data_IF_458552899992
#
_entry.id   IF_458552899992
#
_cell.length_a   1.000
_cell.length_b   1.000
_cell.length_c   1.000
_cell.angle_alpha   90.00
_cell.angle_beta   90.00
_cell.angle_gamma   90.00
#
_symmetry.space_group_name_H-M   'P 1'
#
loop_
_entity.id
_entity.type
_entity.pdbx_description
1 polymer ?
#
# COMPACT_ATOMS: atom_id res chain seq x y z
N UNK A 1 21.56 -27.42 15.78
CA UNK A 1 21.19 -27.08 14.36
C UNK A 1 19.74 -26.08 14.07
N UNK A 2 20.12 -25.29 14.80
CA UNK A 2 18.10 -24.48 15.15
C UNK A 2 18.71 -23.22 14.83
N UNK A 3 19.70 -22.00 14.47
CA UNK A 3 20.40 -20.89 15.04
C UNK A 3 20.86 -20.45 13.73
N UNK A 4 20.87 -21.15 12.30
CA UNK A 4 20.59 -20.70 10.99
C UNK A 4 19.75 -19.98 10.29
N UNK A 5 18.34 -20.69 10.71
CA UNK A 5 16.95 -19.92 10.24
C UNK A 5 17.21 -18.53 10.46
N UNK A 6 17.19 -18.45 11.74
CA UNK A 6 17.21 -16.72 12.22
C UNK A 6 18.45 -15.42 11.79
N UNK A 7 19.15 -16.51 10.63
CA UNK A 7 20.58 -15.09 10.34
C UNK A 7 19.42 -13.88 9.18
N UNK A 8 20.04 -12.92 9.30
CA UNK A 8 19.59 -11.48 9.11
C UNK A 8 19.73 -11.87 7.20
N UNK A 9 21.02 -12.52 7.11
CA UNK A 9 21.34 -12.37 5.65
C UNK A 9 20.51 -13.47 4.98
N UNK A 10 20.49 -14.96 5.45
CA UNK A 10 19.79 -15.71 4.97
C UNK A 10 18.42 -15.64 5.01
N UNK A 11 17.74 -14.66 5.72
CA UNK A 11 16.43 -13.84 6.18
C UNK A 11 16.12 -12.98 4.53
N UNK A 12 17.26 -12.01 4.54
CA UNK A 12 16.92 -11.22 3.43
C UNK A 12 16.76 -11.23 2.04
N UNK A 13 17.87 -12.92 1.74
CA UNK A 13 17.97 -13.72 0.72
C UNK A 13 16.79 -14.19 0.37
N UNK A 14 15.85 -15.05 1.23
CA UNK A 14 14.71 -15.70 0.82
C UNK A 14 13.68 -14.81 0.53
N UNK A 15 13.88 -13.37 1.04
CA UNK A 15 12.35 -12.38 1.31
C UNK A 15 12.52 -11.72 0.17
N UNK A 16 13.52 -11.88 -0.36
CA UNK A 16 13.81 -10.94 -1.75
C UNK A 16 13.15 -11.48 -2.65
N UNK A 17 12.91 -12.63 -2.98
CA UNK A 17 12.38 -13.58 -4.33
C UNK A 17 10.68 -13.71 -3.71
N UNK A 18 10.76 -13.54 -2.33
CA UNK A 18 9.18 -13.71 -1.75
C UNK A 18 8.99 -12.18 -2.78
N UNK A 19 8.90 -11.15 -1.86
CA UNK A 19 8.71 -9.60 -2.61
C UNK A 19 8.51 -9.57 -3.88
N UNK A 20 9.26 -10.57 -4.57
CA UNK A 20 9.35 -10.50 -6.17
C UNK A 20 7.93 -11.09 -6.30
N UNK A 21 7.90 -12.29 -6.54
CA UNK A 21 6.10 -13.49 -6.52
C UNK A 21 5.80 -12.37 -5.65
N UNK A 22 5.30 -11.62 -4.81
CA UNK A 22 4.18 -10.91 -4.61
C UNK A 22 3.75 -9.59 -5.34
N UNK A 23 4.81 -8.74 -5.86
CA UNK A 23 4.95 -7.81 -6.73
C UNK A 23 3.93 -7.84 -8.08
N UNK A 24 4.48 -9.63 -8.96
CA UNK A 24 4.36 -10.35 -9.48
C UNK A 24 2.93 -10.40 -9.68
N UNK A 25 2.27 -11.31 -9.02
CA UNK A 25 1.05 -11.95 -8.33
C UNK A 25 0.20 -10.47 -7.86
N UNK A 26 0.37 -9.24 -7.47
CA UNK A 26 -0.13 -7.90 -7.11
C UNK A 26 -0.52 -7.63 -8.77
N UNK A 27 0.64 -7.55 -9.56
CA UNK A 27 0.36 -6.77 -10.81
C UNK A 27 -0.26 -7.54 -11.82
N UNK A 28 -0.30 -9.03 -11.70
CA UNK A 28 -1.38 -9.65 -12.51
C UNK A 28 -2.93 -9.79 -11.97
N UNK A 29 -3.12 -9.46 -10.61
CA UNK A 29 -4.55 -9.51 -10.01
C UNK A 29 -4.87 -7.76 -10.57
N UNK A 30 -4.31 -7.00 -10.22
CA UNK A 30 -4.66 -6.01 -11.12
C UNK A 30 -4.70 -5.18 -12.17
N UNK A 31 -3.97 -6.45 -13.42
CA UNK A 31 -4.58 -6.21 -15.00
C UNK A 31 -5.51 -6.79 -15.17
N UNK A 32 -5.94 -8.18 -14.21
CA UNK A 32 -6.93 -9.13 -14.08
C UNK A 32 -7.77 -8.10 -13.77
N UNK A 33 -8.43 -6.99 -12.90
CA UNK A 33 -9.51 -5.93 -12.47
C UNK A 33 -9.62 -5.57 -13.30
N UNK A 34 -8.68 -4.87 -13.75
CA UNK A 34 -8.39 -3.58 -14.94
C UNK A 34 -9.51 -4.64 -15.75
N UNK A 35 -9.04 -5.86 -17.01
CA UNK A 35 -9.48 -6.29 -17.30
C UNK A 35 -11.35 -6.94 -17.40
N UNK A 36 -11.24 -7.60 -16.39
CA UNK A 36 -12.70 -7.80 -15.74
C UNK A 36 -13.83 -6.42 -15.78
N UNK A 37 -13.38 -5.53 -14.97
CA UNK A 37 -14.14 -4.52 -15.09
C UNK A 37 -13.94 -3.39 -16.71
N UNK A 38 -12.87 -3.63 -17.21
CA UNK A 38 -13.38 -2.61 -18.76
C UNK A 38 -14.10 -3.58 -20.02
N UNK A 39 -13.76 -5.08 -20.00
CA UNK A 39 -14.67 -5.91 -20.94
C UNK A 39 -15.94 -6.54 -20.26
N UNK A 40 -15.91 -7.34 -19.23
CA UNK A 40 -16.55 -7.72 -18.56
C UNK A 40 -17.72 -7.26 -17.96
N UNK A 41 -17.49 -5.84 -16.96
CA UNK A 41 -18.57 -5.33 -16.69
C UNK A 41 -20.03 -5.04 -17.30
N UNK A 42 -21.61 -5.55 -17.08
CA UNK A 42 -22.51 -4.93 -17.76
C UNK A 42 -22.50 -3.98 -18.18
N UNK A 43 -23.17 -3.14 -18.86
CA UNK A 43 -23.06 -2.12 -19.83
C UNK A 43 -24.42 -1.35 -18.70
N UNK A 44 -24.73 -0.46 -18.57
CA UNK A 44 -26.08 0.33 -17.87
C UNK A 44 -27.02 1.33 -18.64
N UNK A 45 -27.96 0.72 -18.32
CA UNK A 45 -29.05 1.21 -19.68
C UNK A 45 -29.24 2.81 -20.00
N UNK A 46 -28.62 3.47 -18.86
CA UNK A 46 -28.38 4.64 -19.04
C UNK A 46 -27.30 5.53 -19.53
N UNK A 47 -26.17 4.55 -18.88
CA UNK A 47 -25.04 5.38 -18.91
C UNK A 47 -24.04 4.40 -20.28
N UNK A 48 -24.18 3.30 -20.63
CA UNK A 48 -23.80 2.86 -22.19
C UNK A 48 -22.64 2.48 -21.69
N UNK A 49 -21.66 2.68 -22.33
CA UNK A 49 -20.26 1.73 -22.24
C UNK A 49 -19.54 2.38 -20.69
N UNK A 50 -20.08 3.66 -20.52
CA UNK A 50 -19.32 4.75 -19.64
C UNK A 50 -19.45 4.22 -18.26
N UNK A 51 -20.58 2.91 -17.81
CA UNK A 51 -20.74 2.98 -16.47
C UNK A 51 -19.63 1.83 -15.99
N UNK A 52 -18.75 1.17 -16.90
CA UNK A 52 -17.35 0.44 -16.67
C UNK A 52 -16.61 1.61 -16.00
N UNK A 53 -16.66 2.40 -16.09
CA UNK A 53 -15.31 3.33 -15.63
C UNK A 53 -15.71 3.11 -14.09
N UNK A 54 -16.95 3.02 -13.53
CA UNK A 54 -17.25 3.04 -12.37
C UNK A 54 -16.84 1.68 -11.42
N UNK A 55 -16.60 0.85 -12.20
CA UNK A 55 -15.81 -0.85 -11.58
C UNK A 55 -14.57 -0.05 -11.08
N UNK A 56 -13.96 0.08 -12.06
CA UNK A 56 -12.32 0.93 -11.77
C UNK A 56 -12.46 1.74 -10.82
N UNK A 57 -12.96 2.92 -10.84
CA UNK A 57 -12.61 3.84 -9.91
C UNK A 57 -13.56 4.49 -8.83
N UNK A 58 -14.75 3.79 -7.91
CA UNK A 58 -15.22 3.73 -7.06
C UNK A 58 -14.33 2.79 -6.13
N UNK A 59 -14.14 1.39 -6.37
CA UNK A 59 -13.04 0.63 -5.53
C UNK A 59 -11.86 1.63 -5.21
N UNK A 60 -11.55 2.00 -6.02
CA UNK A 60 -10.16 2.94 -5.75
C UNK A 60 -10.13 4.21 -5.15
N UNK A 61 -10.89 5.13 -5.01
CA UNK A 61 -11.72 5.65 -4.01
C UNK A 61 -11.70 5.71 -3.03
N UNK A 62 -12.86 4.39 -2.37
CA UNK A 62 -12.45 3.48 -1.45
C UNK A 62 -11.35 2.89 -0.77
N UNK A 63 -10.79 2.68 -1.83
CA UNK A 63 -8.98 2.07 -0.61
C UNK A 63 -8.48 3.36 -0.66
N UNK A 64 -8.40 4.71 -1.68
CA UNK A 64 -7.73 5.61 -0.88
C UNK A 64 -7.93 6.35 0.12
N UNK A 65 -9.63 6.23 0.49
CA UNK A 65 -9.93 6.89 1.87
C UNK A 65 -9.30 6.27 2.82
N UNK A 66 -9.22 4.77 3.02
CA UNK A 66 -8.82 3.75 3.54
C UNK A 66 -7.34 4.03 3.97
N UNK A 67 -6.02 4.36 3.44
CA UNK A 67 -5.20 4.07 3.17
C UNK A 67 -4.62 5.92 3.89
N UNK A 68 -5.81 6.91 3.63
CA UNK A 68 -5.64 8.00 4.22
C UNK A 68 -5.70 8.09 5.16
N UNK A 69 -6.88 7.35 5.64
CA UNK A 69 -6.92 7.04 7.43
C UNK A 69 -6.03 6.28 8.52
N UNK A 70 -5.49 5.52 7.61
CA UNK A 70 -4.95 4.28 8.61
C UNK A 70 -3.43 5.61 8.64
N UNK A 71 -2.85 6.53 7.39
CA UNK A 71 -2.16 6.97 7.73
C UNK A 71 -2.26 8.20 8.73
N UNK A 72 -3.78 8.84 8.66
CA UNK A 72 -3.51 9.89 9.81
C UNK A 72 -3.56 9.09 11.46
N UNK A 73 -4.11 7.82 11.23
CA UNK A 73 -4.45 6.89 12.82
C UNK A 73 -2.78 6.73 13.23
N UNK A 74 -2.10 6.25 11.99
CA UNK A 74 -0.22 6.30 12.13
C UNK A 74 0.53 7.78 12.70
N UNK A 75 0.14 8.51 12.23
CA UNK A 75 0.59 10.01 12.44
C UNK A 75 -0.20 10.83 13.97
N UNK A 76 -1.55 10.27 14.59
CA UNK A 76 -2.02 10.42 15.98
C UNK A 76 -1.27 9.71 17.20
N UNK A 77 -0.83 8.44 16.25
CA UNK A 77 -0.17 7.49 17.55
C UNK A 77 0.90 7.66 17.66
N UNK A 78 1.86 8.24 16.51
CA UNK A 78 2.99 9.57 16.86
C UNK A 78 3.30 10.09 17.52
N UNK A 79 2.12 10.98 17.38
CA UNK A 79 2.13 12.52 18.33
C UNK A 79 1.94 11.74 20.01
N UNK A 80 1.33 10.88 20.19
CA UNK A 80 0.65 10.44 21.22
C UNK A 80 1.97 10.19 22.19
N UNK A 81 2.88 8.58 21.58
CA UNK A 81 3.86 8.15 21.92
C UNK A 81 5.03 8.46 21.64
N UNK A 82 5.55 9.39 20.79
CA UNK A 82 6.47 9.73 20.38
C UNK A 82 7.48 8.85 19.82
N UNK A 83 7.21 7.54 19.38
CA UNK A 83 8.21 6.58 19.49
C UNK A 83 8.31 6.26 17.55
N UNK A 84 9.75 6.10 17.60
CA UNK A 84 10.10 6.09 16.22
C UNK A 84 9.55 5.47 15.25
N UNK A 85 9.01 4.39 15.89
CA UNK A 85 8.54 3.28 14.43
C UNK A 85 7.62 3.82 14.05
N UNK A 86 6.57 4.67 14.59
CA UNK A 86 5.39 5.60 14.12
C UNK A 86 5.73 6.62 13.17
N UNK A 87 6.53 7.05 12.78
CA UNK A 87 7.17 8.49 12.73
C UNK A 87 7.37 7.80 11.12
N UNK A 88 8.64 6.64 11.27
CA UNK A 88 8.49 6.09 10.04
C UNK A 88 7.19 4.95 8.93
N UNK A 89 6.51 4.59 9.59
CA UNK A 89 5.63 3.96 9.23
C UNK A 89 4.28 4.89 8.59
N UNK A 90 4.77 6.46 8.94
CA UNK A 90 3.79 7.09 8.42
C UNK A 90 4.54 7.81 7.33
N UNK A 91 5.81 7.09 7.15
CA UNK A 91 6.29 7.73 5.54
C UNK A 91 8.22 8.14 5.72
N UNK A 92 9.19 7.39 5.01
CA UNK A 92 10.21 8.19 4.52
C UNK A 92 9.43 9.14 3.36
N UNK A 93 8.30 9.66 2.84
CA UNK A 93 8.14 10.32 2.48
C UNK A 93 7.68 12.09 3.20
N UNK A 94 7.70 11.93 4.65
CA UNK A 94 8.00 12.74 5.60
C UNK A 94 9.24 13.38 5.23
N UNK A 95 10.39 12.49 5.34
CA UNK A 95 11.86 13.02 5.38
C UNK A 95 12.22 13.53 3.63
N UNK A 96 11.66 12.66 2.80
CA UNK A 96 11.99 13.42 1.63
C UNK A 96 11.06 14.74 1.53
N UNK A 97 9.61 15.05 1.84
CA UNK A 97 9.31 16.27 1.88
C UNK A 97 10.03 17.45 2.97
N UNK A 98 10.49 16.76 4.00
CA UNK A 98 11.82 18.14 4.41
C UNK A 98 13.24 18.28 3.39
N UNK A 99 13.70 17.42 2.33
CA UNK A 99 14.68 17.88 1.62
C UNK A 99 13.61 18.55 0.40
N UNK A 100 12.66 18.35 0.05
CA UNK A 100 12.12 18.54 -1.15
C UNK A 100 12.05 20.39 -1.54
N UNK A 101 12.39 21.40 -2.44
CA UNK A 101 11.98 23.03 -2.08
C UNK A 101 10.86 23.26 -1.44
N UNK A 102 10.62 23.91 -0.97
CA UNK A 102 9.18 24.65 -0.74
C UNK A 102 8.18 24.66 -1.73
N UNK A 103 8.66 25.10 -2.85
CA UNK A 103 8.02 25.76 -3.91
C UNK A 103 6.53 24.93 -4.55
N UNK A 104 6.74 23.12 -4.49
CA UNK A 104 5.82 22.20 -4.87
C UNK A 104 4.95 21.93 -3.60
N UNK A 105 5.37 22.06 -2.20
CA UNK A 105 4.69 22.11 -1.40
C UNK A 105 3.45 22.56 -0.54
N UNK A 106 3.95 24.61 -1.65
CA UNK A 106 2.60 25.20 -1.67
C UNK A 106 1.95 25.34 -2.37
N UNK A 107 2.03 24.66 -3.68
CA UNK A 107 1.10 24.36 -3.91
C UNK A 107 -0.27 22.98 -3.98
N UNK A 108 0.63 22.16 -3.70
CA UNK A 108 -0.45 21.03 -2.87
C UNK A 108 -1.63 21.44 -2.09
N UNK A 109 -1.15 22.30 -0.84
CA UNK A 109 -1.84 23.15 0.28
C UNK A 109 -3.01 23.43 -0.47
N UNK A 110 -2.75 24.67 -1.39
CA UNK A 110 -3.74 25.48 -2.36
C UNK A 110 -4.76 24.80 -2.60
N UNK A 111 -4.39 23.57 -3.25
CA UNK A 111 -5.09 22.88 -4.40
C UNK A 111 -6.56 22.12 -3.89
N UNK A 112 -5.73 21.66 -2.30
CA UNK A 112 -6.80 21.04 -1.61
C UNK A 112 -8.44 21.71 -0.98
N UNK A 113 -8.25 22.96 -0.98
CA UNK A 113 -9.58 23.81 -1.17
C UNK A 113 -10.06 24.27 -1.98
N UNK A 114 -9.80 23.71 -3.38
CA UNK A 114 -9.92 24.51 -4.60
C UNK A 114 -11.05 22.95 -5.26
N UNK A 115 -10.79 21.59 -4.54
CA UNK A 115 -10.82 20.39 -4.99
C UNK A 115 -12.39 20.03 -4.10
N UNK A 116 -12.89 20.63 -3.19
CA UNK A 116 -14.21 20.46 -2.47
C UNK A 116 -15.50 20.79 -3.05
N UNK A 117 -15.25 22.37 -3.82
CA UNK A 117 -15.77 22.75 -4.48
C UNK A 117 -16.29 22.24 -5.98
N UNK A 118 -15.11 21.64 -6.88
CA UNK A 118 -14.80 20.89 -7.64
C UNK A 118 -15.93 19.90 -7.85
N UNK A 119 -15.56 19.07 -6.81
CA UNK A 119 -16.26 17.53 -6.49
C UNK A 119 -17.75 18.20 -6.09
N UNK A 120 -18.35 19.04 -5.17
CA UNK A 120 -19.28 19.14 -4.97
C UNK A 120 -20.32 19.67 -6.42
N UNK A 121 -19.68 20.42 -7.09
CA UNK A 121 -20.46 20.96 -8.57
C UNK A 121 -20.61 19.55 -9.61
N UNK A 122 -19.03 18.98 -9.58
CA UNK A 122 -19.40 17.37 -9.97
C UNK A 122 -20.48 16.56 -9.99
N UNK A 123 -20.75 16.53 -8.40
CA UNK A 123 -21.64 15.84 -7.98
C UNK A 123 -23.33 16.35 -8.52
N UNK A 124 -22.83 17.60 -8.13
CA UNK A 124 -24.80 18.09 -8.46
C UNK A 124 -25.00 18.13 -10.31
N UNK A 125 -23.53 17.90 -11.04
CA UNK A 125 -23.64 18.06 -12.56
C UNK A 125 -24.11 16.37 -12.75
N UNK A 126 -23.78 15.93 -12.47
CA UNK A 126 -23.83 14.52 -12.33
C UNK A 126 -25.22 13.87 -11.93
N UNK A 127 -25.84 14.42 -10.85
CA UNK A 127 -26.76 14.47 -10.37
C UNK A 127 -28.56 15.19 -11.15
N UNK A 128 -28.20 15.89 -11.73
CA UNK A 128 -28.52 16.45 -13.05
C UNK A 128 -29.26 15.51 -14.67
N UNK A 129 -27.79 15.24 -14.89
CA UNK A 129 -27.70 14.70 -16.13
C UNK A 129 -28.11 13.19 -15.78
N UNK A 130 -28.11 12.37 -15.05
CA UNK A 130 -28.86 11.21 -14.55
C UNK A 130 -29.59 11.17 -13.61
N UNK A 131 -31.37 10.87 -13.94
CA UNK A 131 -31.82 10.74 -12.89
C UNK A 131 -31.60 9.37 -11.82
N UNK A 132 -32.00 9.86 -10.49
CA UNK A 132 -31.22 9.25 -9.72
C UNK A 132 -32.62 8.25 -9.68
N UNK A 133 -31.79 6.68 -9.81
CA UNK A 133 -32.70 5.45 -10.13
C UNK A 133 -33.80 5.85 -9.25
N UNK A 134 -35.28 5.62 -9.69
CA UNK A 134 -36.08 5.54 -8.30
C UNK A 134 -35.56 4.22 -7.83
N UNK A 135 -35.26 4.41 -6.47
CA UNK A 135 -35.56 3.10 -5.61
C UNK A 135 -36.61 2.03 -5.37
N UNK A 136 -36.91 1.31 -6.41
CA UNK A 136 -37.63 0.16 -6.01
C UNK A 136 -37.24 -0.48 -5.08
N UNK A 137 -37.86 -0.55 -3.87
CA UNK A 137 -37.22 -1.34 -2.83
C UNK A 137 -37.70 -3.16 -2.87
N UNK A 138 -37.78 -3.89 -3.79
CA UNK A 138 -38.55 -4.84 -4.14
C UNK A 138 -38.29 -5.79 -5.39
N UNK A 139 -36.89 -5.69 -5.98
CA UNK A 139 -35.96 -6.79 -6.59
C UNK A 139 -34.69 -7.31 -6.48
N UNK A 140 -34.81 -7.83 -5.33
CA UNK A 140 -33.11 -8.40 -4.86
C UNK A 140 -33.26 -9.52 -6.52
N UNK A 141 -31.84 -8.81 -6.86
CA UNK A 141 -30.82 -9.51 -7.74
C UNK A 141 -30.07 -8.92 -8.15
N UNK A 142 -29.31 -8.39 -7.20
CA UNK A 142 -27.83 -7.98 -7.83
C UNK A 142 -27.20 -9.04 -8.91
N UNK A 143 -27.28 -8.61 -10.07
CA UNK A 143 -26.74 -9.43 -11.45
C UNK A 143 -25.08 -9.29 -11.00
N UNK A 144 -25.32 -11.48 -10.73
CA UNK A 144 -23.84 -11.51 -10.15
C UNK A 144 -22.17 -11.80 -11.13
N UNK A 145 -22.76 -10.96 -12.37
CA UNK A 145 -21.58 -10.25 -13.19
C UNK A 145 -21.25 -8.74 -12.94
N UNK A 146 -21.86 -8.33 -11.79
CA UNK A 146 -21.52 -6.82 -11.50
C UNK A 146 -20.64 -6.91 -10.16
N UNK A 147 -21.08 -8.39 -9.54
CA UNK A 147 -20.22 -8.89 -8.74
C UNK A 147 -18.78 -9.02 -8.78
N UNK A 148 -17.92 -9.44 -9.75
CA UNK A 148 -16.96 -10.22 -10.26
C UNK A 148 -16.17 -8.70 -10.51
N UNK A 149 -16.31 -7.97 -10.98
CA UNK A 149 -15.08 -6.91 -11.22
C UNK A 149 -15.13 -6.20 -9.79
N UNK A 150 -15.76 -5.90 -9.05
CA UNK A 150 -15.78 -5.11 -7.73
C UNK A 150 -15.42 -6.09 -6.84
N UNK A 151 -15.62 -7.53 -6.36
CA UNK A 151 -14.52 -8.19 -5.50
C UNK A 151 -13.33 -8.60 -6.19
N UNK A 152 -13.05 -8.73 -7.08
CA UNK A 152 -11.68 -8.42 -7.55
C UNK A 152 -10.90 -7.24 -7.36
N UNK A 153 -11.60 -6.23 -7.77
CA UNK A 153 -11.04 -5.09 -7.47
C UNK A 153 -10.95 -5.10 -5.99
N UNK A 154 -11.67 -5.31 -4.86
CA UNK A 154 -11.59 -5.54 -3.57
C UNK A 154 -10.18 -6.59 -3.12
N UNK A 155 -10.30 -7.07 -3.61
CA UNK A 155 -9.28 -8.18 -3.12
C UNK A 155 -7.82 -7.72 -3.60
N UNK A 156 -7.92 -7.16 -4.33
CA UNK A 156 -6.27 -6.59 -4.79
C UNK A 156 -5.64 -5.68 -3.55
N UNK A 157 -6.72 -4.89 -2.68
CA UNK A 157 -5.90 -4.27 -1.82
C UNK A 157 -5.16 -4.75 -0.76
N UNK A 158 -5.64 -5.62 0.08
CA UNK A 158 -4.98 -6.52 1.13
C UNK A 158 -3.44 -7.06 0.29
N UNK A 159 -3.08 -7.68 -0.99
CA UNK A 159 -2.29 -7.79 -1.32
C UNK A 159 -1.24 -6.17 -1.68
N UNK A 160 -1.63 -5.37 -2.01
CA UNK A 160 -0.97 -4.23 -1.98
C UNK A 160 -0.65 -4.19 -0.99
N UNK A 161 -1.47 -3.92 0.34
CA UNK A 161 -0.88 -3.54 1.42
C UNK A 161 0.33 -4.47 2.34
N UNK A 162 -0.40 -5.57 1.93
CA UNK A 162 1.03 -6.33 2.99
C UNK A 162 2.39 -6.67 2.24
N UNK A 163 2.38 -6.16 0.46
CA UNK A 163 3.28 -6.04 -0.19
C UNK A 163 4.14 -4.73 0.65
N UNK A 164 3.23 -3.52 0.62
CA UNK A 164 4.13 -2.30 1.30
C UNK A 164 4.49 -2.71 2.31
N UNK A 165 3.90 -3.24 3.59
CA UNK A 165 4.62 -3.90 4.78
C UNK A 165 5.52 -4.73 4.85
N UNK A 166 5.78 -5.87 3.59
CA UNK A 166 7.13 -6.78 3.40
C UNK A 166 7.79 -5.83 3.02
N UNK A 167 7.67 -4.37 2.49
CA UNK A 167 8.94 -3.33 1.71
C UNK A 167 9.88 -2.77 2.71
N UNK A 168 8.56 -2.35 3.74
CA UNK A 168 8.64 -1.47 5.33
C UNK A 168 9.59 -2.35 5.73
N UNK A 169 9.49 -3.78 6.41
CA UNK A 169 10.25 -4.46 7.27
C UNK A 169 12.00 -4.61 6.40
N UNK A 170 11.41 -4.93 5.70
CA UNK A 170 12.89 -4.90 4.85
C UNK A 170 14.41 -3.78 4.73
N UNK A 171 13.32 -2.74 4.72
CA UNK A 171 14.12 -0.98 4.94
C UNK A 171 14.53 -1.21 6.24
N UNK A 172 13.78 -1.50 7.11
CA UNK A 172 13.64 -0.99 8.69
C UNK A 172 15.24 -2.31 9.10
N UNK A 173 15.27 -3.45 8.62
CA UNK A 173 16.47 -4.22 9.56
C UNK A 173 17.68 -4.09 9.11
N UNK A 174 18.08 -3.46 7.80
CA UNK A 174 19.34 -3.17 7.81
C UNK A 174 19.66 -1.71 8.67
N UNK A 175 19.03 -0.82 8.75
CA UNK A 175 18.98 0.55 9.53
C UNK A 175 18.86 0.24 11.41
N UNK A 176 18.27 -0.99 11.63
CA UNK A 176 18.37 -1.70 12.83
C UNK A 176 20.08 -2.12 13.20
N UNK A 177 20.29 -2.63 12.29
CA UNK A 177 22.00 -2.97 12.58
C UNK A 177 22.90 -2.23 12.34
N UNK A 178 22.37 -1.32 11.51
CA UNK A 178 23.81 -0.07 11.19
C UNK A 178 23.57 0.74 12.82
N UNK A 179 22.75 0.68 13.94
CA UNK A 179 22.08 1.76 14.72
C UNK A 179 23.45 1.63 15.90
N UNK A 180 24.00 2.76 16.68
CA UNK A 180 24.80 2.53 17.49
C UNK A 180 24.78 1.81 18.59
N UNK A 181 22.97 1.09 18.82
CA UNK A 181 23.04 0.51 19.72
C UNK A 181 23.27 -0.69 19.74
N UNK A 182 23.24 -1.11 18.33
CA UNK A 182 23.77 -2.78 17.90
C UNK A 182 25.32 -3.08 18.19
N UNK A 183 26.31 -2.15 17.88
CA UNK A 183 27.56 -1.67 18.47
C UNK A 183 27.82 -1.21 19.58
N UNK A 184 27.13 -0.69 20.21
CA UNK A 184 27.08 -1.38 21.84
C UNK A 184 27.03 -2.38 22.60
N UNK A 185 25.81 -3.55 21.74
CA UNK A 185 25.42 -4.96 22.37
C UNK A 185 26.57 -5.65 21.80
N UNK A 186 26.91 -5.67 20.41
CA UNK A 186 28.73 -6.41 20.09
C UNK A 186 29.22 -6.26 20.97
N UNK A 187 29.88 -5.24 21.91
CA UNK A 187 30.77 -4.25 22.20
C UNK A 187 30.96 -5.05 23.77
N UNK A 188 29.79 -5.37 24.05
CA UNK A 188 29.29 -5.51 25.40
C UNK A 188 29.16 -7.45 25.55
N UNK A 189 28.72 -7.80 24.45
CA UNK A 189 28.81 -9.69 23.93
C UNK A 189 30.06 -10.32 23.39
N UNK A 190 30.82 -9.59 22.97
CA UNK A 190 32.13 -10.41 22.85
C UNK A 190 31.92 -11.11 21.61
N UNK A 191 31.24 -10.74 20.39
CA UNK A 191 30.71 -11.48 19.42
C UNK A 191 31.58 -11.38 18.30
N UNK A 192 33.02 -12.16 17.45
CA UNK A 192 33.90 -11.66 16.83
C UNK A 192 32.58 -11.79 15.49
N UNK A 193 33.52 -10.62 14.58
CA UNK A 193 33.18 -10.62 13.07
C UNK A 193 32.32 -11.48 12.67
N UNK A 194 31.83 -11.64 11.15
CA UNK A 194 31.60 -12.48 10.76
C UNK A 194 32.61 -13.11 9.12
N UNK A 195 33.79 -11.55 9.19
CA UNK A 195 34.91 -12.10 8.30
C UNK A 195 35.98 -13.29 9.00
N UNK A 196 35.89 -14.00 9.85
CA UNK A 196 36.66 -14.62 10.92
C UNK A 196 36.72 -16.10 10.61
N UNK A 197 34.24 -16.05 10.75
CA UNK A 197 34.34 -17.37 10.07
C UNK A 197 33.89 -18.52 9.14
N UNK A 198 34.35 -17.48 8.39
CA UNK A 198 34.31 -17.73 6.70
C UNK A 198 35.89 -18.50 6.41
N UNK A 199 37.04 -18.05 6.93
CA UNK A 199 38.10 -18.88 6.55
C UNK A 199 38.73 -20.15 7.65
N UNK A 200 37.37 -20.23 8.54
CA UNK A 200 37.52 -21.31 9.41
C UNK A 200 37.00 -22.87 8.86
N UNK A 201 35.78 -22.35 7.94
CA UNK A 201 35.23 -23.43 7.39
C UNK A 201 35.50 -23.77 5.98
N UNK A 202 36.59 -23.00 5.71
CA UNK A 202 37.26 -23.15 4.31
C UNK A 202 38.34 -24.52 4.28
N UNK A 203 38.71 -24.74 5.51
CA UNK A 203 40.08 -25.38 6.09
C UNK A 203 39.46 -26.62 6.35
N UNK A 204 38.61 -27.47 6.48
CA UNK A 204 38.39 -28.86 7.12
C UNK A 204 36.76 -28.91 6.09
N UNK A 205 36.67 -29.26 4.46
CA UNK A 205 35.71 -29.80 4.22
C UNK A 205 36.14 -29.71 2.57
#
# INVERSE_FOLDING_TARGET
MSILILQPYFLMSKTRSYTQILIGSWLFLTAMAIHLSLRVAPLDLQQGGNSRILYVHVPMARMSILVYITTAINTFFFLLTKHPLFLRSSGTSALHFQKLPVKPASFSIRAGPIDIPIIKSSVNWWNTSHQLGSISRSSTSIHVPMLIPILSNFANFPFSTHIFFVLETRLLIPSFLESPLTKEIEAQEGIPKPSSLAESFCIHG
#
